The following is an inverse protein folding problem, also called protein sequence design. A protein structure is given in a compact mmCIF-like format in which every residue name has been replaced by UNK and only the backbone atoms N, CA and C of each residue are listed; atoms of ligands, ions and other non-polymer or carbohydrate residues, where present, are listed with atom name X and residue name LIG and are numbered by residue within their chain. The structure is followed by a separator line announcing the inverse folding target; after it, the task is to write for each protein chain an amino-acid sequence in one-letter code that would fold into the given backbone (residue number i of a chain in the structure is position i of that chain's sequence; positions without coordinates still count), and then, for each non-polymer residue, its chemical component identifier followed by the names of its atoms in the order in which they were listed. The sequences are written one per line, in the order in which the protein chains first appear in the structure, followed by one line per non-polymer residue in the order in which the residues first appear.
data_IF_350449501060
#
_entry.id   IF_350449501060
#
_cell.length_a   1.000
_cell.length_b   1.000
_cell.length_c   1.000
_cell.angle_alpha   90.00
_cell.angle_beta   90.00
_cell.angle_gamma   90.00
#
_symmetry.space_group_name_H-M   'P 1'
#
loop_
_entity.id
_entity.type
_entity.pdbx_description
1 polymer ?
#
# COMPACT_ATOMS: atom_id res chain seq x y z
N UNK A 1 13.40 -16.64 -0.40
CA UNK A 1 12.04 -16.63 -1.14
C UNK A 1 11.91 -17.27 -2.63
N UNK A 2 10.97 -17.57 -3.06
CA UNK A 2 10.98 -18.46 -3.90
C UNK A 2 10.54 -16.85 -5.22
N UNK A 3 11.13 -17.51 -6.71
CA UNK A 3 10.96 -16.19 -7.20
C UNK A 3 9.78 -16.22 -8.41
N UNK A 4 8.48 -15.92 -8.62
CA UNK A 4 8.13 -16.87 -9.17
C UNK A 4 8.51 -16.28 -10.99
N UNK A 5 8.15 -17.13 -12.11
CA UNK A 5 8.87 -17.27 -13.31
C UNK A 5 8.17 -15.95 -13.84
N UNK A 6 9.07 -15.76 -14.95
CA UNK A 6 9.38 -14.62 -15.59
C UNK A 6 7.74 -14.10 -15.97
N UNK A 7 6.99 -15.50 -16.93
CA UNK A 7 5.54 -14.52 -17.23
C UNK A 7 4.96 -14.31 -16.28
N UNK A 8 4.62 -14.66 -15.25
CA UNK A 8 3.69 -14.58 -13.88
C UNK A 8 4.02 -13.35 -13.00
N UNK A 9 5.56 -12.96 -13.00
CA UNK A 9 6.72 -11.80 -12.52
C UNK A 9 5.99 -10.85 -13.58
N UNK A 10 5.76 -10.84 -14.41
CA UNK A 10 5.41 -9.76 -15.33
C UNK A 10 3.78 -9.27 -15.15
N UNK A 11 3.12 -10.16 -14.96
CA UNK A 11 1.76 -10.06 -14.85
C UNK A 11 1.49 -9.26 -13.36
N UNK A 12 2.12 -9.66 -12.50
CA UNK A 12 1.99 -9.31 -10.97
C UNK A 12 2.61 -7.83 -10.97
N UNK A 13 3.57 -7.28 -11.60
CA UNK A 13 4.28 -6.16 -11.59
C UNK A 13 3.39 -5.09 -12.48
N UNK A 14 3.06 -5.86 -13.73
CA UNK A 14 2.02 -4.98 -14.58
C UNK A 14 0.62 -4.43 -13.74
N UNK A 15 0.07 -5.28 -12.93
CA UNK A 15 -1.35 -5.28 -11.96
C UNK A 15 -0.83 -4.13 -10.77
N UNK A 16 0.16 -4.62 -10.40
CA UNK A 16 0.78 -3.70 -9.29
C UNK A 16 1.17 -2.06 -9.80
N UNK A 17 1.56 -2.10 -10.54
CA UNK A 17 1.35 -0.77 -11.85
C UNK A 17 0.06 -0.04 -11.51
N UNK A 18 -0.51 -0.74 -12.22
CA UNK A 18 -2.00 0.07 -12.75
C UNK A 18 -2.60 0.31 -11.39
N UNK A 19 -2.53 -0.31 -10.42
CA UNK A 19 -2.81 0.02 -8.71
C UNK A 19 -2.39 0.57 -7.83
N UNK A 20 -1.00 1.19 -8.77
CA UNK A 20 -0.21 1.96 -7.64
C UNK A 20 0.63 1.43 -6.22
N UNK A 21 0.74 0.11 -6.38
CA UNK A 21 1.04 -0.84 -5.03
C UNK A 21 2.28 -1.14 -5.26
N UNK A 22 3.23 -1.50 -4.71
CA UNK A 22 4.98 -2.18 -4.95
C UNK A 22 4.25 -3.48 -5.01
N UNK A 23 5.16 -4.74 -6.08
CA UNK A 23 5.49 -5.83 -6.20
C UNK A 23 4.84 -6.28 -4.83
N UNK A 24 5.59 -6.62 -4.03
CA UNK A 24 5.10 -7.22 -3.01
C UNK A 24 4.37 -7.38 -1.85
N UNK A 25 3.30 -5.92 -1.97
CA UNK A 25 2.27 -5.27 -1.77
C UNK A 25 1.00 -6.04 -2.32
N UNK A 26 1.15 -6.21 -3.46
CA UNK A 26 0.80 -6.58 -4.65
C UNK A 26 0.31 -8.36 -4.72
N UNK A 27 1.30 -8.47 -4.37
CA UNK A 27 1.48 -10.03 -3.78
C UNK A 27 0.98 -10.42 -2.89
N UNK A 28 0.96 -9.61 -1.59
CA UNK A 28 0.21 -9.59 -0.73
C UNK A 28 -1.36 -8.99 -0.33
N UNK A 29 -1.80 -8.41 -1.36
CA UNK A 29 -3.08 -8.00 -1.31
C UNK A 29 -3.51 -9.91 -1.95
N UNK A 30 -3.05 -10.46 -2.90
CA UNK A 30 -3.79 -11.45 -3.70
C UNK A 30 -3.32 -12.39 -2.47
N UNK A 31 -2.68 -12.80 -1.51
CA UNK A 31 -2.72 -13.79 -0.32
C UNK A 31 -3.49 -13.60 0.26
N UNK A 32 -3.47 -12.86 0.74
CA UNK A 32 -4.95 -11.92 1.74
C UNK A 32 -6.27 -12.32 1.20
N UNK A 33 -6.57 -11.96 0.04
CA UNK A 33 -7.83 -12.26 -0.65
C UNK A 33 -7.86 -14.16 -0.70
N UNK A 34 -6.35 -14.54 -1.18
CA UNK A 34 -7.41 -16.11 -1.44
C UNK A 34 -7.21 -16.93 0.00
N UNK A 35 -6.91 -16.52 0.86
CA UNK A 35 -6.85 -17.20 2.16
C UNK A 35 -7.57 -16.66 2.80
N UNK A 36 -8.62 -15.48 2.54
CA UNK A 36 -9.64 -15.28 3.30
C UNK A 36 -9.88 -14.24 4.61
N UNK A 37 -8.48 -13.41 4.20
CA UNK A 37 -7.68 -12.49 5.04
C UNK A 37 -7.92 -11.46 4.73
N UNK A 38 -8.54 -10.38 4.38
CA UNK A 38 -8.44 -9.02 3.72
C UNK A 38 -7.97 -7.81 4.32
N UNK A 39 -8.20 -8.35 5.95
CA UNK A 39 -7.42 -6.83 6.83
C UNK A 39 -6.21 -7.37 6.76
N UNK A 40 -5.10 -8.12 6.11
CA UNK A 40 -4.05 -8.13 5.80
C UNK A 40 -3.35 -7.84 4.56
N UNK A 41 -4.57 -7.19 3.86
CA UNK A 41 -4.14 -6.33 2.37
C UNK A 41 -3.35 -4.98 2.78
N UNK A 42 -2.55 -4.77 1.79
CA UNK A 42 -1.61 -3.48 2.27
C UNK A 42 -3.21 -2.59 1.53
N UNK A 43 -2.82 -1.22 2.63
CA UNK A 43 -3.49 0.09 2.13
C UNK A 43 -3.33 0.46 1.31
N UNK A 44 -4.17 1.46 0.40
CA UNK A 44 -3.29 2.50 -0.12
C UNK A 44 -2.89 3.74 0.68
N UNK A 45 -1.91 4.45 0.16
CA UNK A 45 -1.01 5.10 1.33
C UNK A 45 -2.74 6.36 1.80
N UNK A 46 -2.40 6.90 2.73
CA UNK A 46 -3.19 7.60 3.23
C UNK A 46 -2.98 9.31 2.05
N UNK A 47 -4.26 9.43 1.84
CA UNK A 47 -4.25 10.96 1.02
C UNK A 47 -4.43 11.90 1.95
N UNK A 48 -2.83 12.64 2.00
CA UNK A 48 -3.10 13.54 3.56
C UNK A 48 -3.53 14.68 3.05
N UNK A 49 -3.58 15.16 1.64
CA UNK A 49 -3.99 16.21 0.99
C UNK A 49 -5.50 16.22 1.12
N UNK A 50 -6.18 15.57 1.48
CA UNK A 50 -7.81 15.22 1.96
C UNK A 50 -8.09 15.02 3.62
N UNK A 51 -7.02 14.43 4.33
CA UNK A 51 -7.16 14.67 5.69
C UNK A 51 -7.77 15.65 6.16
N UNK A 52 -8.79 15.40 6.99
CA UNK A 52 -9.28 16.14 7.81
C UNK A 52 -8.45 17.13 9.43
N UNK A 53 -8.30 18.59 8.91
CA UNK A 53 -7.07 18.99 10.03
C UNK A 53 -7.76 18.34 11.91
N UNK A 54 -6.71 17.70 12.09
CA UNK A 54 -7.18 17.41 13.59
C UNK A 54 -6.73 18.45 14.44
N UNK A 55 -8.00 18.75 14.79
CA UNK A 55 -8.22 19.74 16.11
C UNK A 55 -7.19 19.58 17.33
N UNK A 56 -6.93 20.89 17.14
CA UNK A 56 -5.13 21.13 18.42
C UNK A 56 -4.19 21.12 18.26
N UNK A 57 -3.70 20.48 16.69
CA UNK A 57 -2.09 20.48 16.48
C UNK A 57 -2.01 22.36 16.16
N UNK A 58 -1.72 22.69 17.48
CA UNK A 58 -0.97 24.02 17.32
C UNK A 58 0.24 23.72 17.05
N UNK A 59 1.12 24.07 15.65
CA UNK A 59 2.24 24.00 15.21
C UNK A 59 3.33 24.65 16.54
N UNK A 60 3.93 23.88 17.24
CA UNK A 60 4.88 24.62 18.30
C UNK A 60 6.19 25.39 17.39
N UNK A 61 5.57 26.49 17.66
CA UNK A 61 6.59 27.10 16.93
C UNK A 61 7.62 27.65 18.07
N UNK A 62 8.94 26.84 17.68
CA UNK A 62 9.85 27.13 18.31
C UNK A 62 10.86 28.40 18.51
N UNK A 63 9.91 29.22 19.17
CA UNK A 63 10.62 30.41 19.42
C UNK A 63 12.27 30.53 20.26
N UNK A 64 13.11 31.05 19.15
CA UNK A 64 13.95 31.47 18.88
C UNK A 64 15.15 31.30 20.63
#
# INVERSE_FOLDING_TARGET
MAKPALPLAEVIKTNADALGLAYGEYITAIVAESLGMPEYAPRPERDRTNELPIPGETPISKVA
#
